data_IF_960829267351
#
_entry.id   IF_960829267351
#
_cell.length_a   1.000
_cell.length_b   1.000
_cell.length_c   1.000
_cell.angle_alpha   90.00
_cell.angle_beta   90.00
_cell.angle_gamma   90.00
#
_symmetry.space_group_name_H-M   'P 1'
#
loop_
_entity.id
_entity.type
_entity.pdbx_description
1 polymer ?
#
# COMPACT_ATOMS: atom_id res chain seq x y z
N UNK A 1 26.82 -3.78 28.30
CA UNK A 1 25.67 -4.72 28.71
C UNK A 1 24.91 -4.35 27.57
N UNK A 2 24.22 -4.95 26.95
CA UNK A 2 23.89 -5.05 26.16
C UNK A 2 22.06 -6.18 26.41
N UNK A 3 21.40 -5.48 26.83
CA UNK A 3 20.30 -5.60 27.22
C UNK A 3 19.35 -6.56 25.26
N UNK A 4 19.26 -7.60 24.90
CA UNK A 4 18.24 -8.15 23.61
C UNK A 4 17.41 -7.38 24.09
N UNK A 5 16.57 -6.58 23.46
CA UNK A 5 15.59 -5.81 22.85
C UNK A 5 14.72 -6.31 21.76
N UNK A 6 14.99 -7.39 21.36
CA UNK A 6 14.37 -8.54 20.67
C UNK A 6 12.72 -8.37 21.20
N UNK A 7 11.80 -7.28 21.38
CA UNK A 7 10.73 -7.15 21.67
C UNK A 7 9.82 -8.30 20.28
N UNK A 8 9.21 -9.33 21.67
CA UNK A 8 8.94 -10.25 19.85
C UNK A 8 8.15 -9.76 18.90
N UNK A 9 9.09 -10.17 17.74
CA UNK A 9 9.15 -9.58 16.65
C UNK A 9 7.81 -10.15 16.03
N UNK A 10 7.06 -10.53 16.36
CA UNK A 10 5.51 -11.41 15.73
C UNK A 10 5.28 -10.66 14.29
N UNK A 11 6.48 -11.27 13.24
CA UNK A 11 6.69 -11.37 11.89
C UNK A 11 5.16 -12.04 12.03
N UNK A 12 4.11 -12.06 11.58
CA UNK A 12 2.19 -12.50 11.37
C UNK A 12 2.27 -13.37 9.75
N UNK A 13 3.69 -12.84 9.45
CA UNK A 13 3.20 -12.96 7.47
C UNK A 13 3.52 -14.10 6.93
N UNK A 14 4.07 -15.51 7.84
CA UNK A 14 3.64 -16.75 7.31
C UNK A 14 2.34 -17.45 8.06
N UNK A 15 1.89 -17.07 9.32
CA UNK A 15 1.41 -17.80 10.55
C UNK A 15 -0.36 -17.06 10.10
N UNK A 16 -0.76 -18.35 10.64
CA UNK A 16 -2.15 -18.20 11.21
C UNK A 16 -2.22 -17.14 12.24
N UNK A 17 -3.09 -16.39 12.08
CA UNK A 17 -3.25 -15.49 13.56
C UNK A 17 -4.71 -15.24 14.13
N UNK A 18 -4.79 -15.16 15.34
CA UNK A 18 -6.33 -15.26 16.04
C UNK A 18 -6.90 -13.77 15.84
N UNK A 19 -8.27 -13.45 15.90
CA UNK A 19 -8.91 -11.72 15.52
C UNK A 19 -8.44 -11.21 16.76
N UNK A 20 -7.94 -11.87 18.27
CA UNK A 20 -7.68 -11.47 19.46
C UNK A 20 -6.41 -10.51 19.42
N UNK A 21 -5.40 -11.15 18.90
CA UNK A 21 -4.09 -10.95 18.04
C UNK A 21 -3.86 -9.39 17.22
N UNK A 22 -4.85 -9.51 16.33
CA UNK A 22 -5.48 -8.57 15.33
C UNK A 22 -5.52 -7.33 16.03
N UNK A 23 -7.00 -7.36 16.85
CA UNK A 23 -7.31 -6.43 17.87
C UNK A 23 -6.28 -6.07 18.69
N UNK A 24 -5.43 -6.66 19.61
CA UNK A 24 -4.65 -6.26 20.22
C UNK A 24 -3.61 -5.23 19.63
N UNK A 25 -3.56 -5.21 18.18
CA UNK A 25 -2.14 -4.92 17.73
C UNK A 25 -2.97 -3.71 17.21
N UNK A 26 -4.45 -3.56 16.61
CA UNK A 26 -5.08 -2.19 16.20
C UNK A 26 -5.53 -1.45 17.87
N UNK A 27 -5.81 -1.99 18.92
CA UNK A 27 -5.61 -1.00 19.77
C UNK A 27 -4.77 -0.34 20.18
N UNK A 28 -3.56 -0.42 19.52
CA UNK A 28 -1.81 0.40 19.68
C UNK A 28 -2.01 1.28 18.55
N UNK A 29 -3.11 1.14 17.75
CA UNK A 29 -3.25 2.30 16.23
C UNK A 29 -3.85 3.80 17.18
N UNK A 30 -3.17 4.82 17.01
CA UNK A 30 -3.86 5.84 17.01
C UNK A 30 -5.18 6.47 16.33
N UNK A 31 -6.43 5.75 16.39
CA UNK A 31 -7.25 5.88 15.28
C UNK A 31 -9.08 5.57 16.69
N UNK A 32 -9.44 6.09 16.00
CA UNK A 32 -11.38 5.88 17.13
C UNK A 32 -11.41 4.33 16.91
N UNK A 33 -12.61 3.76 18.13
CA UNK A 33 -12.56 2.67 18.49
C UNK A 33 -13.15 2.16 17.01
N UNK A 34 -13.89 2.57 16.40
CA UNK A 34 -14.46 1.99 15.06
C UNK A 34 -13.91 2.04 14.12
N UNK A 35 -11.99 2.30 13.81
CA UNK A 35 -11.69 2.32 12.87
C UNK A 35 -10.28 0.97 13.47
N UNK A 36 -10.46 0.56 14.68
CA UNK A 36 -9.66 -0.43 15.51
C UNK A 36 -10.44 -1.71 14.64
N UNK A 37 -11.32 -1.60 15.07
CA UNK A 37 -12.19 -2.56 14.55
C UNK A 37 -12.23 -3.19 13.07
N UNK A 38 -11.84 -2.34 12.71
CA UNK A 38 -11.87 -2.46 10.43
C UNK A 38 -10.61 -2.80 10.36
N UNK A 39 -9.63 -2.02 11.42
CA UNK A 39 -8.13 -2.76 11.22
C UNK A 39 -7.57 -3.79 11.73
N UNK A 40 -8.59 -4.57 12.70
CA UNK A 40 -8.53 -5.94 13.42
C UNK A 40 -8.93 -6.87 12.35
N UNK A 41 -10.01 -6.62 12.05
CA UNK A 41 -10.45 -7.66 11.00
C UNK A 41 -9.85 -7.59 9.36
N UNK A 42 -9.65 -6.27 8.80
CA UNK A 42 -8.73 -6.22 7.66
C UNK A 42 -7.01 -7.19 7.87
N UNK A 43 -6.73 -7.20 8.94
CA UNK A 43 -5.55 -8.08 9.51
C UNK A 43 -5.73 -9.46 9.44
N UNK A 44 -6.83 -9.91 10.02
CA UNK A 44 -7.09 -11.09 10.47
C UNK A 44 -7.77 -11.61 8.67
N UNK A 45 -8.38 -11.32 8.09
CA UNK A 45 -8.65 -11.84 6.92
C UNK A 45 -7.72 -11.83 6.01
N UNK A 46 -6.57 -10.64 6.25
CA UNK A 46 -5.47 -11.25 5.01
C UNK A 46 -5.34 -12.01 4.58
N UNK A 47 -4.83 -12.55 3.09
CA UNK A 47 -4.51 -14.07 2.86
C UNK A 47 -3.31 -14.33 2.97
N UNK A 48 -2.80 -15.21 3.99
CA UNK A 48 -1.05 -15.46 4.04
C UNK A 48 -0.38 -15.99 2.81
N UNK A 49 -0.92 -16.02 1.79
CA UNK A 49 -0.35 -16.59 0.74
C UNK A 49 0.00 -15.07 0.10
N UNK A 50 -0.46 -14.23 0.57
CA UNK A 50 -0.61 -12.64 -0.06
C UNK A 50 0.89 -11.68 0.15
N UNK A 51 1.86 -12.17 -0.59
CA UNK A 51 3.32 -11.24 -0.64
C UNK A 51 3.38 -10.13 -1.31
N UNK A 52 3.92 -9.01 -1.16
CA UNK A 52 4.71 -8.12 -1.50
C UNK A 52 6.10 -8.09 -1.84
N UNK A 53 6.84 -7.27 -3.00
CA UNK A 53 8.18 -7.27 -3.34
C UNK A 53 8.44 -5.99 -1.58
N UNK A 54 9.55 -6.45 -1.81
CA UNK A 54 10.22 -5.09 -0.08
C UNK A 54 10.38 -4.17 -1.33
N UNK A 55 10.84 -3.85 -2.07
CA UNK A 55 10.42 -2.40 -2.48
C UNK A 55 9.35 -1.83 -1.70
N UNK A 56 8.32 -2.44 -1.62
CA UNK A 56 7.23 -1.29 -1.25
C UNK A 56 7.47 -0.87 0.17
N UNK A 57 7.89 -1.95 0.91
CA UNK A 57 8.07 -1.49 2.56
C UNK A 57 9.38 -0.44 2.82
N UNK A 58 10.60 -0.43 1.81
CA UNK A 58 11.51 0.48 1.64
C UNK A 58 10.73 2.11 1.20
N UNK A 59 9.59 2.08 0.16
CA UNK A 59 9.14 3.28 0.06
C UNK A 59 8.39 3.82 0.90
N UNK A 60 7.55 3.18 1.76
CA UNK A 60 6.78 3.12 2.97
C UNK A 60 8.02 4.05 4.04
N UNK A 61 8.59 3.44 4.32
CA UNK A 61 9.96 4.15 5.11
C UNK A 61 10.17 5.25 4.76
N UNK A 62 10.49 5.34 3.66
CA UNK A 62 11.06 6.56 3.03
C UNK A 62 10.19 7.88 2.68
N UNK A 63 8.96 7.21 2.75
CA UNK A 63 7.64 8.40 2.31
C UNK A 63 7.46 8.77 4.19
N UNK A 64 7.72 7.67 4.72
CA UNK A 64 7.68 8.28 6.46
C UNK A 64 8.63 9.38 6.79
N UNK A 65 9.96 9.24 6.66
CA UNK A 65 10.84 9.51 7.13
C UNK A 65 11.62 11.14 6.18
N UNK A 66 10.64 11.25 5.14
CA UNK A 66 10.20 12.57 4.43
C UNK A 66 9.03 13.44 5.13
N UNK A 67 8.02 12.57 5.30
CA UNK A 67 6.77 13.47 6.17
C UNK A 67 7.21 13.69 7.51
N UNK A 68 8.00 12.97 8.50
CA UNK A 68 8.46 13.44 9.70
C UNK A 68 9.71 13.42 9.83
N UNK A 69 10.26 12.15 10.13
CA UNK A 69 11.86 11.80 10.23
C UNK A 69 12.33 10.59 10.28
N UNK A 70 13.23 10.08 10.71
CA UNK A 70 13.70 8.75 10.45
C UNK A 70 13.56 8.18 11.77
N UNK A 71 13.60 8.81 12.76
CA UNK A 71 12.69 7.96 14.15
C UNK A 71 11.63 7.76 14.27
N UNK A 72 10.73 8.43 13.59
CA UNK A 72 9.39 8.04 13.50
C UNK A 72 9.43 6.77 12.42
N UNK A 73 9.96 6.78 11.24
CA UNK A 73 9.93 5.55 10.40
C UNK A 73 10.53 3.76 11.35
N UNK A 74 11.25 4.08 12.08
CA UNK A 74 12.29 3.27 13.15
C UNK A 74 11.38 3.02 14.18
N UNK A 75 10.37 3.92 14.83
CA UNK A 75 9.63 3.63 15.86
C UNK A 75 8.43 2.41 15.26
N UNK A 76 8.13 3.16 14.07
CA UNK A 76 6.94 2.43 13.79
C UNK A 76 7.15 0.80 13.11
N UNK A 77 8.14 0.70 12.42
CA UNK A 77 8.40 -0.56 12.37
C UNK A 77 8.80 -1.66 13.50
N UNK A 78 9.00 -0.79 14.60
CA UNK A 78 9.20 -1.65 15.70
C UNK A 78 7.94 -1.79 16.70
N UNK A 79 6.73 -1.21 16.12
CA UNK A 79 5.62 -1.22 16.53
C UNK A 79 4.79 -2.20 15.92
N UNK A 80 4.85 -2.61 14.38
CA UNK A 80 4.72 -2.89 13.27
C UNK A 80 4.91 -4.77 13.65
N UNK A 81 5.81 -4.28 14.00
CA UNK A 81 6.96 -5.68 14.50
C UNK A 81 7.51 -6.55 12.89
N UNK A 82 8.09 -5.57 12.50
CA UNK A 82 8.47 -5.51 11.07
C UNK A 82 10.13 -5.54 10.93
N UNK A 83 10.98 -6.54 10.25
CA UNK A 83 12.17 -6.43 9.69
C UNK A 83 12.71 -5.28 9.31
N UNK A 84 13.78 -4.68 9.56
CA UNK A 84 14.70 -3.04 9.03
C UNK A 84 15.50 -3.38 7.98
N UNK A 85 15.25 -4.25 7.47
CA UNK A 85 16.10 -4.63 5.65
C UNK A 85 15.10 -5.26 5.35
N UNK A 86 15.10 -3.90 4.10
CA UNK A 86 14.17 -4.60 3.06
C UNK A 86 15.30 -4.74 1.87
N UNK A 87 15.18 -5.93 1.21
CA UNK A 87 15.70 -6.36 -0.19
C UNK A 87 14.67 -5.96 -1.39
N UNK A 88 14.94 -5.19 -2.18
CA UNK A 88 13.88 -4.62 -3.22
C UNK A 88 12.63 -5.78 -3.78
N UNK A 89 13.74 -6.82 -4.61
CA UNK A 89 13.31 -8.00 -5.01
C UNK A 89 12.49 -9.49 -4.81
N UNK A 90 12.92 -9.25 -2.79
CA UNK A 90 12.32 -10.37 -2.44
C UNK A 90 10.81 -10.46 -1.82
N UNK A 91 9.80 -11.20 -2.11
CA UNK A 91 8.94 -10.98 -1.72
C UNK A 91 8.63 -11.05 0.19
N UNK A 92 8.06 -10.12 0.85
CA UNK A 92 7.63 -10.29 2.33
C UNK A 92 6.33 -10.15 2.45
N UNK A 93 5.67 -10.82 3.57
CA UNK A 93 4.07 -11.06 3.83
C UNK A 93 3.48 -9.55 3.53
N UNK A 94 2.50 -8.98 3.14
CA UNK A 94 1.85 -7.94 2.55
C UNK A 94 1.11 -7.73 3.96
N UNK A 95 0.60 -8.63 4.45
CA UNK A 95 0.04 -8.37 6.12
C UNK A 95 0.98 -7.41 6.78
N UNK A 96 2.03 -7.58 6.89
CA UNK A 96 2.99 -7.17 7.69
C UNK A 96 3.17 -5.67 6.75
N UNK A 97 3.41 -5.63 5.81
CA UNK A 97 3.40 -4.20 5.19
C UNK A 97 1.96 -3.33 5.70
N UNK A 98 0.86 -3.75 5.73
CA UNK A 98 -0.45 -3.34 5.94
C UNK A 98 -0.30 -3.01 7.57
N UNK A 99 -0.05 -3.70 8.72
CA UNK A 99 0.17 -3.06 9.42
C UNK A 99 1.65 -1.71 10.03
N UNK A 100 2.09 -1.93 9.06
CA UNK A 100 2.81 -0.71 8.88
C UNK A 100 2.31 0.27 8.20
N UNK A 101 1.45 0.25 7.09
CA UNK A 101 0.67 1.05 6.65
C UNK A 101 -0.07 1.88 7.63
N UNK A 102 -0.69 1.00 8.53
CA UNK A 102 -2.01 1.81 9.58
C UNK A 102 -0.94 2.52 10.53
N UNK A 103 -0.16 2.30 10.87
CA UNK A 103 0.62 2.55 11.29
C UNK A 103 0.91 4.42 11.24
N UNK A 104 1.52 3.82 9.89
CA UNK A 104 1.90 5.73 8.77
C UNK A 104 0.83 6.80 9.05
N UNK A 105 -0.19 5.75 8.51
CA UNK A 105 -1.74 6.45 8.14
C UNK A 105 -1.99 7.34 9.42
N UNK A 106 -2.12 6.65 10.26
CA UNK A 106 -2.37 7.48 11.56
C UNK A 106 -1.56 8.38 12.39
N UNK A 107 -0.15 8.13 12.38
CA UNK A 107 0.36 8.55 12.85
C UNK A 107 0.37 10.16 12.00
N UNK A 108 1.12 10.17 10.40
CA UNK A 108 0.98 11.49 9.61
C UNK A 108 -0.19 12.12 9.47
N UNK A 109 -1.37 11.48 10.13
CA UNK A 109 -2.55 12.09 9.17
C UNK A 109 -3.57 11.98 10.94
N UNK A 110 -3.25 12.36 11.96
CA UNK A 110 -3.73 11.73 12.86
C UNK A 110 -5.28 12.93 13.15
N UNK A 111 -5.27 13.73 12.21
CA UNK A 111 -7.15 14.56 11.83
C UNK A 111 -7.91 14.07 11.30
N UNK A 112 -7.39 13.17 10.28
CA UNK A 112 -8.06 12.66 9.07
C UNK A 112 -8.62 11.20 9.06
N UNK A 113 -9.34 11.04 8.38
CA UNK A 113 -9.59 9.71 8.38
C UNK A 113 -8.95 8.94 7.93
N UNK A 114 -8.76 7.50 7.82
CA UNK A 114 -7.92 6.45 7.68
C UNK A 114 -7.61 6.45 5.90
N UNK A 115 -8.81 6.39 5.27
CA UNK A 115 -8.67 6.78 4.00
C UNK A 115 -7.66 7.54 3.21
N UNK A 116 -8.17 8.99 4.02
CA UNK A 116 -7.49 9.99 3.27
C UNK A 116 -6.12 10.27 3.83
N UNK A 117 -5.32 9.40 4.72
CA UNK A 117 -4.19 9.12 5.41
C UNK A 117 -3.55 8.14 4.18
N UNK A 118 -4.16 6.81 4.15
CA UNK A 118 -3.67 6.35 2.75
C UNK A 118 -3.78 6.64 1.82
N UNK A 119 -5.15 7.38 0.67
CA UNK A 119 -4.59 8.20 0.04
C UNK A 119 -3.62 9.02 -0.30
N UNK A 120 -3.09 9.78 0.96
CA UNK A 120 -2.21 10.32 0.69
C UNK A 120 -0.46 10.32 0.72
N UNK A 121 -0.52 9.06 1.39
CA UNK A 121 0.81 8.33 1.50
C UNK A 121 0.80 7.86 0.30
N UNK A 122 0.07 7.06 -0.12
CA UNK A 122 0.15 6.08 -1.44
C UNK A 122 -0.02 7.30 -2.84
N UNK A 123 0.16 8.43 -2.86
CA UNK A 123 0.19 9.55 -4.06
C UNK A 123 1.32 9.93 -3.66
N UNK A 124 1.87 10.02 -2.67
CA UNK A 124 3.85 10.52 -2.24
C UNK A 124 4.57 8.94 -2.62
N UNK A 125 3.73 8.21 -2.38
CA UNK A 125 5.26 6.72 -2.47
C UNK A 125 5.89 6.98 -4.30
N UNK A 126 4.81 6.78 -4.83
CA UNK A 126 5.63 6.40 -6.34
C UNK A 126 6.76 7.91 -6.51
N UNK A 127 6.22 9.03 -6.38
CA UNK A 127 7.46 9.86 -6.76
C UNK A 127 8.50 9.94 -5.65
N UNK A 128 8.23 9.70 -4.24
CA UNK A 128 9.46 9.00 -3.74
C UNK A 128 10.16 8.02 -4.24
N UNK A 129 9.68 6.89 -4.79
CA UNK A 129 10.13 5.50 -5.65
C UNK A 129 10.96 6.25 -6.70
N UNK A 130 10.67 6.88 -7.49
CA UNK A 130 11.33 7.30 -8.56
C UNK A 130 12.77 7.85 -8.30
N UNK A 131 12.66 8.74 -7.02
CA UNK A 131 13.51 9.02 -6.62
C UNK A 131 15.07 7.85 -6.29
N UNK A 132 14.64 6.72 -6.25
CA UNK A 132 15.71 5.67 -5.42
C UNK A 132 15.95 4.92 -6.97
N UNK A 133 17.22 4.40 -6.63
CA UNK A 133 18.03 3.87 -7.75
C UNK A 133 17.09 2.97 -8.43
N UNK A 134 16.33 2.11 -8.07
CA UNK A 134 15.59 0.84 -8.65
C UNK A 134 14.25 1.87 -9.36
N UNK A 135 13.84 2.58 -8.68
CA UNK A 135 12.62 2.91 -8.95
C UNK A 135 13.56 4.08 -10.75
N UNK A 136 14.25 4.65 -10.26
CA UNK A 136 15.21 5.53 -11.30
C UNK A 136 15.02 4.43 -13.00
N UNK A 137 15.05 3.43 -12.61
CA UNK A 137 15.48 2.28 -13.69
C UNK A 137 14.22 1.98 -13.96
N UNK A 138 13.12 1.48 -13.21
CA UNK A 138 12.21 0.88 -13.59
C UNK A 138 10.67 2.11 -14.27
N UNK A 139 11.24 3.85 -13.57
CA UNK A 139 10.12 4.75 -13.99
C UNK A 139 10.50 4.87 -15.52
N UNK A 140 11.81 4.60 -15.96
CA UNK A 140 12.15 4.85 -17.54
C UNK A 140 11.63 4.14 -18.49
N UNK A 141 10.77 2.97 -18.36
CA UNK A 141 10.16 2.44 -18.79
C UNK A 141 8.49 2.25 -19.34
N UNK A 142 8.47 3.20 -18.29
CA UNK A 142 6.86 3.79 -18.23
C UNK A 142 6.13 4.71 -19.18
N UNK A 143 6.92 5.43 -19.63
CA UNK A 143 6.47 6.47 -21.29
C UNK A 143 6.02 7.71 -20.41
N UNK A 144 5.43 8.26 -21.40
CA UNK A 144 4.45 9.74 -20.83
C UNK A 144 2.97 9.83 -21.42
N UNK A 145 2.79 8.88 -21.93
CA UNK A 145 1.42 8.67 -22.72
C UNK A 145 -0.19 8.04 -21.56
N UNK A 146 -1.10 8.79 -21.59
CA UNK A 146 -1.53 8.12 -19.80
C UNK A 146 -1.74 6.97 -20.06
N UNK A 147 -2.65 6.50 -21.07
CA UNK A 147 -3.18 4.95 -21.20
C UNK A 147 -1.79 3.74 -21.17
N UNK A 148 -0.43 4.29 -21.15
CA UNK A 148 0.93 3.45 -21.54
C UNK A 148 1.17 3.66 -20.09
N UNK A 149 0.96 4.76 -19.50
CA UNK A 149 1.50 4.68 -18.03
C UNK A 149 0.36 3.64 -17.19
N UNK A 150 -0.81 3.84 -17.34
CA UNK A 150 -2.09 3.00 -16.75
C UNK A 150 -1.46 1.55 -16.56
N UNK A 151 -1.10 1.16 -18.24
CA UNK A 151 -1.00 0.12 -18.44
C UNK A 151 0.31 -0.55 -18.13
N UNK A 152 1.78 0.13 -17.82
CA UNK A 152 3.07 -0.37 -17.46
C UNK A 152 2.87 -0.43 -15.88
N UNK A 153 2.12 0.75 -15.33
CA UNK A 153 1.58 0.33 -13.42
C UNK A 153 1.08 -0.77 -13.33
N UNK A 154 -0.13 -1.23 -14.08
CA UNK A 154 -1.07 -2.56 -13.93
C UNK A 154 0.24 -4.23 -13.65
N UNK A 155 0.93 -3.99 -14.91
CA UNK A 155 2.12 -4.89 -15.16
C UNK A 155 3.13 -4.48 -13.55
N UNK A 156 3.30 -3.57 -13.61
CA UNK A 156 4.22 -3.60 -12.42
C UNK A 156 3.70 -3.89 -11.27
N UNK A 157 2.65 -3.94 -11.15
CA UNK A 157 1.76 -4.41 -9.92
C UNK A 157 2.10 -5.88 -9.74
N UNK A 158 1.57 -6.53 -10.93
CA UNK A 158 1.39 -8.27 -10.99
C UNK A 158 2.88 -8.50 -10.98
N UNK A 159 3.90 -8.23 -10.99
CA UNK A 159 4.88 -8.47 -10.91
C UNK A 159 5.82 -7.96 -9.44
N UNK A 160 5.24 -7.17 -9.09
CA UNK A 160 4.86 -6.75 -7.18
C UNK A 160 4.29 -7.47 -6.33
N UNK A 161 3.43 -7.99 -6.82
CA UNK A 161 2.32 -8.37 -5.96
C UNK A 161 1.71 -9.58 -6.58
N UNK A 162 2.23 -10.79 -6.58
CA UNK A 162 2.47 -11.88 -7.32
C UNK A 162 0.28 -12.40 -7.35
N UNK A 163 -0.04 -12.33 -6.04
CA UNK A 163 -1.49 -12.67 -5.60
C UNK A 163 -2.38 -11.90 -6.17
N UNK A 164 -2.03 -10.27 -6.80
CA UNK A 164 -3.28 -9.14 -7.47
C UNK A 164 -3.47 -9.79 -8.61
N UNK A 165 -4.35 -9.40 -9.26
CA UNK A 165 -4.52 -9.59 -10.88
C UNK A 165 -4.96 -7.81 -11.28
N UNK A 166 -4.43 -8.02 -12.34
CA UNK A 166 -4.77 -6.32 -12.66
C UNK A 166 -4.92 -5.95 -14.61
N UNK A 167 -5.61 -5.11 -14.59
CA UNK A 167 -6.01 -5.00 -16.59
C UNK A 167 -6.62 -3.31 -16.53
N UNK A 168 -6.19 -2.99 -17.80
CA UNK A 168 -6.48 -1.54 -17.93
C UNK A 168 -6.98 -2.13 -19.62
N UNK A 169 -7.99 -1.18 -19.91
CA UNK A 169 -8.66 -1.03 -21.09
C UNK A 169 -8.74 0.63 -21.40
N UNK A 170 -8.87 0.93 -22.65
CA UNK A 170 -9.13 2.23 -22.80
C UNK A 170 -10.69 2.22 -22.90
N UNK A 171 -11.04 3.22 -22.50
CA UNK A 171 -12.24 4.17 -22.41
C UNK A 171 -12.47 5.66 -23.03
N UNK A 172 -12.02 5.83 -24.46
CA UNK A 172 -12.18 6.44 -25.27
C UNK A 172 -11.23 7.26 -25.34
N UNK A 173 -10.85 8.63 -25.74
CA UNK A 173 -9.44 9.48 -26.23
C UNK A 173 -8.74 9.59 -24.44
N UNK A 174 -9.36 10.18 -23.63
CA UNK A 174 -8.99 10.61 -22.42
C UNK A 174 -9.80 9.58 -21.20
N UNK A 175 -9.35 8.20 -20.96
CA UNK A 175 -10.21 7.55 -20.16
C UNK A 175 -9.43 6.30 -19.89
N UNK A 176 -9.75 5.25 -19.00
CA UNK A 176 -9.38 4.22 -19.39
C UNK A 176 -10.38 3.49 -17.80
N UNK A 177 -10.47 1.93 -17.88
CA UNK A 177 -11.24 1.55 -16.81
C UNK A 177 -9.68 0.69 -16.18
N UNK A 178 -9.98 0.23 -14.82
CA UNK A 178 -8.95 -0.59 -14.49
C UNK A 178 -9.49 -1.38 -13.56
N UNK A 179 -9.18 -2.58 -13.99
CA UNK A 179 -9.97 -3.60 -13.54
C UNK A 179 -9.07 -4.57 -12.39
N UNK A 180 -9.22 -4.39 -11.21
CA UNK A 180 -8.68 -5.87 -10.58
C UNK A 180 -8.72 -7.01 -9.54
N UNK A 181 -7.86 -7.48 -8.97
CA UNK A 181 -8.55 -8.46 -7.63
C UNK A 181 -7.24 -8.16 -7.24
N UNK A 182 -7.73 -8.36 -5.65
CA UNK A 182 -6.59 -7.55 -4.73
C UNK A 182 -7.13 -7.90 -3.31
N UNK A 183 -6.60 -8.10 -2.36
CA UNK A 183 -6.37 -8.18 -1.02
C UNK A 183 -7.61 -7.38 -0.03
N UNK A 184 -8.20 -8.17 0.71
CA UNK A 184 -9.56 -7.74 0.79
C UNK A 184 -9.74 -6.67 1.78
N UNK A 185 -9.25 -5.58 1.45
CA UNK A 185 -8.84 -4.10 2.48
C UNK A 185 -9.97 -3.21 1.74
N UNK A 186 -10.92 -3.02 2.32
CA UNK A 186 -11.59 -1.70 2.37
C UNK A 186 -11.05 -0.37 2.23
N UNK A 187 -9.83 -0.39 2.30
CA UNK A 187 -9.02 0.66 2.47
C UNK A 187 -8.62 0.94 0.62
N UNK A 188 -8.06 -0.01 0.35
CA UNK A 188 -7.54 -0.42 -1.14
C UNK A 188 -8.32 1.11 -2.19
N UNK A 189 -9.12 1.26 -1.86
CA UNK A 189 -9.88 2.19 -2.87
C UNK A 189 -9.04 3.28 -2.86
N UNK A 190 -8.76 3.97 -1.46
CA UNK A 190 -7.82 4.55 -1.30
C UNK A 190 -6.81 5.01 -1.65
N UNK A 191 -6.05 3.99 -1.41
CA UNK A 191 -4.69 3.58 -1.83
C UNK A 191 -4.51 3.28 -3.52
N UNK A 192 -5.40 3.13 -4.10
CA UNK A 192 -5.79 2.76 -5.41
C UNK A 192 -5.47 4.01 -6.21
N UNK A 193 -6.14 4.86 -5.89
CA UNK A 193 -6.64 6.62 -5.93
C UNK A 193 -5.32 7.20 -6.05
N UNK A 194 -4.35 7.32 -4.86
CA UNK A 194 -3.31 7.90 -4.45
C UNK A 194 -2.10 7.31 -5.55
N UNK A 195 -2.07 5.91 -5.43
CA UNK A 195 -1.23 5.33 -6.69
C UNK A 195 -1.59 6.15 -7.42
N UNK A 196 -2.63 5.87 -8.67
CA UNK A 196 -2.34 6.61 -9.99
C UNK A 196 -2.15 8.01 -9.89
N UNK A 197 -2.94 8.87 -8.98
CA UNK A 197 -2.41 10.55 -9.19
C UNK A 197 -0.89 10.67 -9.08
N UNK A 198 -0.43 9.89 -7.82
CA UNK A 198 1.08 10.04 -7.54
C UNK A 198 1.56 9.85 -9.11
N UNK A 199 1.79 8.65 -9.76
CA UNK A 199 2.40 7.72 -11.11
C UNK A 199 1.94 8.86 -11.85
N UNK A 200 1.08 9.40 -12.52
CA UNK A 200 0.39 9.82 -13.50
C UNK A 200 1.04 11.47 -13.60
N UNK A 201 0.77 11.89 -12.09
CA UNK A 201 1.56 13.15 -12.20
C UNK A 201 2.93 13.63 -12.00
N UNK A 202 3.63 12.27 -11.28
CA UNK A 202 5.17 11.88 -11.51
C UNK A 202 5.45 11.37 -13.08
N UNK A 203 4.53 11.33 -14.12
CA UNK A 203 5.05 11.46 -15.29
C UNK A 203 4.01 12.77 -16.63
N UNK A 204 3.57 13.62 -15.78
CA UNK A 204 3.48 14.68 -16.65
C UNK A 204 1.93 14.83 -16.53
N UNK A 205 1.12 14.18 -16.32
CA UNK A 205 -0.74 14.35 -16.22
C UNK A 205 -0.66 15.22 -15.55
N UNK A 206 -1.41 16.48 -15.81
CA UNK A 206 -1.61 17.05 -14.28
C UNK A 206 -2.96 17.19 -13.44
N UNK A 207 -4.26 16.76 -14.16
CA UNK A 207 -5.25 16.20 -13.30
C UNK A 207 -6.16 14.63 -13.77
N UNK A 208 -5.02 14.09 -12.95
CA UNK A 208 -6.03 12.41 -12.78
C UNK A 208 -7.33 12.91 -12.35
N UNK A 209 -7.75 11.86 -12.55
CA UNK A 209 -9.18 11.61 -11.89
C UNK A 209 -9.28 9.98 -11.78
N UNK A 210 -9.79 9.71 -10.32
CA UNK A 210 -9.95 8.35 -10.09
C UNK A 210 -11.54 8.45 -9.43
N UNK A 211 -12.33 7.47 -9.84
CA UNK A 211 -13.56 6.52 -9.23
C UNK A 211 -14.10 5.03 -9.47
N UNK A 212 -14.04 5.23 -8.18
CA UNK A 212 -14.76 3.42 -7.82
C UNK A 212 -15.98 3.10 -9.22
N UNK A 213 -16.16 2.30 -9.65
CA UNK A 213 -17.29 2.04 -10.91
C UNK A 213 -18.08 1.05 -9.92
N UNK A 214 -16.82 -0.07 -9.86
CA UNK A 214 -17.66 -1.56 -9.15
C UNK A 214 -17.00 -2.14 -7.60
N UNK A 215 -17.33 -2.67 -6.71
CA UNK A 215 -17.08 -3.28 -6.10
C UNK A 215 -17.22 -5.05 -5.62
N UNK A 216 -16.86 -6.14 -5.71
CA UNK A 216 -17.26 -7.17 -5.16
C UNK A 216 -16.90 -8.05 -4.24
N UNK A 217 -16.88 -8.68 -3.53
CA UNK A 217 -16.27 -10.28 -2.54
C UNK A 217 -16.01 -10.90 -3.62
N UNK A 218 -15.01 -11.57 -4.03
CA UNK A 218 -14.55 -13.19 -4.11
C UNK A 218 -14.08 -14.19 -3.73
N UNK A 219 -14.30 -14.65 -2.84
CA UNK A 219 -13.76 -15.58 -1.63
C UNK A 219 -13.18 -14.65 -0.47
N UNK A 220 -11.50 -14.91 -0.82
CA UNK A 220 -10.58 -13.89 0.19
C UNK A 220 -10.16 -12.69 -0.30
N UNK A 221 -10.72 -12.56 -1.42
CA UNK A 221 -10.42 -11.06 -2.29
C UNK A 221 -11.60 -10.68 -2.36
N UNK A 222 -11.11 -8.86 -3.03
CA UNK A 222 -12.13 -8.13 -3.34
C UNK A 222 -11.59 -7.78 -5.03
N UNK A 223 -12.76 -8.24 -5.95
CA UNK A 223 -12.85 -7.23 -7.37
C UNK A 223 -13.34 -5.76 -7.00
N UNK A 224 -11.92 -4.80 -7.58
CA UNK A 224 -12.69 -3.62 -7.99
C UNK A 224 -12.68 -3.63 -9.64
N UNK A 225 -13.55 -2.17 -9.84
CA UNK A 225 -13.56 -1.59 -11.25
C UNK A 225 -13.29 0.19 -10.62
N UNK A 226 -12.13 0.77 -11.50
CA UNK A 226 -11.94 1.88 -11.24
C UNK A 226 -12.08 2.75 -12.78
N UNK A 227 -12.87 3.89 -12.94
CA UNK A 227 -12.24 4.41 -14.16
C UNK A 227 -11.40 5.72 -13.62
N UNK A 228 -10.54 5.71 -14.32
CA UNK A 228 -9.05 6.45 -14.48
C UNK A 228 -9.86 7.46 -15.94
N UNK A 229 -9.97 9.20 -15.51
CA UNK A 229 -9.97 10.05 -16.49
C UNK A 229 -8.69 11.31 -16.44
N UNK A 230 -8.49 11.61 -17.60
CA UNK A 230 -7.15 12.81 -18.09
C UNK A 230 -7.10 14.24 -18.72
#
# INVERSE_FOLDING_TARGET
MGGNLVADSVDWGGSSITLDAAEHFAARVPVSPAERGRIARTLYDFPMECQVRGMFFQGLVDTISRAADRSTSDRLLTEAGVHTRFIPFVLMPHRDFYKLYFLASATLFPRSPLEQGFERIAEDFYPTFKESMVGRTLSAFIGKEPVTILERLAQAYQMSIPWNEHSVRKDGPQGAIWSCKVEPSELYPATFKGIVRGTMRAHGVSEPWVSLVDERREDHAKRFEFRVRW
#
